data_IF_707980305528
#
_entry.id   IF_707980305528
#
_cell.length_a   1.000
_cell.length_b   1.000
_cell.length_c   1.000
_cell.angle_alpha   90.00
_cell.angle_beta   90.00
_cell.angle_gamma   90.00
#
_symmetry.space_group_name_H-M   'P 1'
#
loop_
_entity.id
_entity.type
_entity.pdbx_description
1 polymer ?
#
# COMPACT_ATOMS: atom_id res chain seq x y z
N UNK A 1 19.54 8.60 1.46
CA UNK A 1 20.32 10.05 0.66
C UNK A 1 18.50 10.87 0.94
N UNK A 2 18.64 11.49 1.52
CA UNK A 2 17.64 12.42 1.28
C UNK A 2 16.96 13.75 0.64
N UNK A 3 16.34 13.55 -0.67
CA UNK A 3 16.28 13.96 -1.46
C UNK A 3 16.05 15.43 -0.71
N UNK A 4 16.94 16.33 -1.02
CA UNK A 4 16.41 17.89 -0.80
C UNK A 4 16.65 18.55 -1.92
N UNK A 5 14.98 18.96 -3.03
CA UNK A 5 15.06 19.75 -3.94
C UNK A 5 16.07 21.45 -3.41
N UNK A 6 16.50 22.19 -4.15
CA UNK A 6 17.17 23.21 -3.35
C UNK A 6 16.22 24.16 -4.25
N UNK A 7 15.90 24.94 -2.65
CA UNK A 7 15.04 25.64 -2.82
C UNK A 7 15.73 27.04 -2.86
N UNK A 8 15.71 28.26 -3.82
CA UNK A 8 16.29 29.47 -3.61
C UNK A 8 16.13 29.89 -2.31
N UNK A 9 17.10 30.57 -1.55
CA UNK A 9 16.91 30.95 -0.63
C UNK A 9 15.96 32.83 -0.39
N UNK A 10 15.04 32.52 0.42
CA UNK A 10 15.09 33.80 1.05
C UNK A 10 15.27 33.71 2.52
N UNK A 11 15.81 35.02 2.77
CA UNK A 11 16.86 35.18 4.04
C UNK A 11 15.23 36.12 4.54
N UNK A 12 15.06 35.80 5.71
CA UNK A 12 14.79 36.34 6.89
C UNK A 12 13.84 35.83 7.69
N UNK A 13 14.18 35.30 8.92
CA UNK A 13 13.43 35.37 9.96
C UNK A 13 14.31 34.49 11.34
N UNK A 14 15.32 35.35 12.18
CA UNK A 14 15.34 35.15 13.34
C UNK A 14 14.31 34.80 14.30
N UNK A 15 13.72 34.10 14.79
CA UNK A 15 12.70 33.48 16.20
C UNK A 15 13.41 32.69 16.82
N UNK A 16 13.53 32.24 18.35
CA UNK A 16 13.99 31.44 19.26
C UNK A 16 12.52 30.77 19.54
N UNK A 17 12.73 29.34 19.20
CA UNK A 17 11.48 27.98 19.90
C UNK A 17 11.62 28.40 21.49
N UNK A 18 10.62 28.33 21.60
CA UNK A 18 10.11 28.12 23.31
C UNK A 18 9.71 26.59 23.68
N UNK A 19 10.98 25.68 23.72
CA UNK A 19 10.91 24.88 24.84
C UNK A 19 12.18 24.10 24.83
N UNK A 20 12.70 25.08 25.69
CA UNK A 20 13.77 23.81 26.72
C UNK A 20 13.25 23.71 28.00
N UNK A 21 13.38 22.69 28.28
CA UNK A 21 12.89 21.93 29.36
C UNK A 21 13.19 22.27 30.93
N UNK A 22 12.87 21.82 31.97
CA UNK A 22 13.40 20.06 32.23
C UNK A 22 12.33 19.16 33.53
N UNK A 23 12.13 18.20 33.72
CA UNK A 23 12.69 17.23 34.39
C UNK A 23 11.32 17.05 35.42
N UNK A 24 10.78 16.10 35.39
CA UNK A 24 10.61 15.40 36.86
C UNK A 24 10.38 14.00 36.53
N UNK A 25 11.03 12.94 37.27
CA UNK A 25 10.82 11.25 37.35
C UNK A 25 9.59 11.26 38.01
N UNK A 26 8.47 10.63 37.64
CA UNK A 26 7.77 10.12 38.69
C UNK A 26 7.57 8.36 37.87
N UNK A 27 8.57 8.04 38.97
CA UNK A 27 8.69 6.45 39.14
C UNK A 27 7.06 5.96 39.65
N UNK A 28 6.38 5.50 38.78
CA UNK A 28 5.02 5.01 39.33
C UNK A 28 5.25 3.04 38.84
N UNK A 29 4.93 3.02 39.91
CA UNK A 29 5.04 0.98 40.42
C UNK A 29 4.67 0.09 39.44
N UNK A 30 4.72 -0.59 38.69
CA UNK A 30 4.40 -1.82 38.00
C UNK A 30 4.08 -2.70 39.03
N UNK A 31 2.64 -3.09 39.36
CA UNK A 31 2.66 -4.49 40.24
C UNK A 31 2.80 -5.57 38.98
N UNK A 32 3.68 -6.06 39.17
CA UNK A 32 3.32 -7.34 38.79
C UNK A 32 2.42 -8.75 39.16
N UNK A 33 1.78 -8.92 37.57
CA UNK A 33 0.94 -9.87 37.55
C UNK A 33 1.51 -11.37 37.03
N UNK A 34 1.72 -12.42 38.19
CA UNK A 34 2.45 -13.51 38.07
C UNK A 34 1.16 -14.31 37.22
N UNK A 35 1.36 -14.75 36.06
CA UNK A 35 0.22 -15.34 35.45
C UNK A 35 1.11 -16.81 35.17
N UNK A 36 0.67 -17.68 35.69
CA UNK A 36 0.83 -19.26 35.96
C UNK A 36 0.86 -19.78 34.64
N UNK A 37 1.95 -19.73 33.57
CA UNK A 37 1.58 -20.65 32.04
C UNK A 37 1.48 -21.96 32.64
N UNK A 38 0.69 -22.60 32.19
CA UNK A 38 0.53 -23.95 32.11
C UNK A 38 1.09 -24.26 30.34
N UNK A 39 2.06 -24.85 30.75
CA UNK A 39 3.18 -25.12 29.10
C UNK A 39 2.09 -26.36 28.63
N UNK A 40 1.62 -26.34 27.89
CA UNK A 40 1.02 -27.84 27.22
C UNK A 40 1.61 -27.20 25.46
N UNK A 41 2.60 -28.09 25.79
CA UNK A 41 3.66 -28.08 24.63
C UNK A 41 2.85 -28.49 22.93
N UNK A 42 2.01 -27.34 22.83
CA UNK A 42 1.68 -27.82 21.31
C UNK A 42 2.53 -27.77 20.37
N UNK A 43 3.12 -28.28 19.64
CA UNK A 43 3.78 -28.54 18.39
C UNK A 43 3.72 -27.37 17.73
N UNK A 44 4.58 -25.95 18.11
CA UNK A 44 4.51 -24.98 16.89
C UNK A 44 5.37 -25.23 15.37
N UNK A 45 4.18 -25.88 14.53
CA UNK A 45 4.80 -25.91 13.25
C UNK A 45 5.12 -24.14 12.99
N UNK A 46 6.47 -24.16 13.16
CA UNK A 46 6.86 -23.12 12.39
C UNK A 46 6.71 -23.13 10.95
N UNK A 47 5.76 -22.40 10.16
CA UNK A 47 5.46 -22.35 9.11
C UNK A 47 6.67 -21.12 8.36
N UNK A 48 8.20 -22.02 7.84
CA UNK A 48 8.74 -21.13 7.57
C UNK A 48 8.14 -20.66 5.77
N UNK A 49 7.15 -19.87 5.68
CA UNK A 49 6.89 -19.10 4.25
C UNK A 49 8.61 -18.68 3.82
N UNK A 50 8.90 -19.24 2.49
CA UNK A 50 10.40 -18.71 1.59
C UNK A 50 10.17 -17.19 1.63
N UNK A 51 11.23 -16.94 1.54
CA UNK A 51 11.72 -15.30 1.55
C UNK A 51 11.60 -15.09 0.18
N UNK A 52 10.63 -13.50 0.16
CA UNK A 52 10.20 -13.36 -1.48
C UNK A 52 11.49 -12.74 -1.61
N UNK A 53 11.89 -13.05 -2.97
CA UNK A 53 13.04 -12.43 -3.73
C UNK A 53 12.84 -12.25 -5.18
N UNK A 54 13.32 -10.93 -5.06
CA UNK A 54 12.51 -10.10 -6.40
C UNK A 54 14.28 -9.74 -7.18
N UNK A 55 14.73 -10.45 -7.94
CA UNK A 55 15.89 -10.55 -8.77
C UNK A 55 16.69 -10.25 -7.51
N UNK A 56 18.12 -9.88 -7.19
CA UNK A 56 18.59 -9.29 -5.82
C UNK A 56 18.00 -8.89 -4.69
N UNK A 57 16.70 -8.74 -4.68
CA UNK A 57 16.24 -7.99 -3.42
C UNK A 57 15.22 -9.21 -2.63
N UNK A 58 16.05 -9.52 -1.27
CA UNK A 58 15.45 -10.15 -0.34
C UNK A 58 14.37 -9.33 0.33
N UNK A 59 13.23 -9.59 0.75
CA UNK A 59 11.96 -8.81 1.42
C UNK A 59 12.11 -9.61 2.76
N UNK A 60 11.80 -8.71 3.44
CA UNK A 60 11.25 -9.49 5.25
C UNK A 60 10.52 -9.77 5.18
N UNK A 61 9.26 -9.55 4.28
CA UNK A 61 7.87 -9.92 4.47
C UNK A 61 7.48 -9.95 3.23
N UNK A 62 6.35 -10.99 2.77
CA UNK A 62 5.59 -11.55 1.41
C UNK A 62 4.81 -10.29 0.90
N UNK A 63 4.41 -9.45 1.63
CA UNK A 63 3.33 -8.50 1.77
C UNK A 63 4.09 -7.24 1.09
N UNK A 64 3.16 -6.86 0.20
CA UNK A 64 3.63 -5.79 -0.35
C UNK A 64 2.10 -4.74 -0.76
N UNK A 65 2.64 -3.26 -0.50
CA UNK A 65 1.33 -2.23 -0.74
C UNK A 65 1.18 -1.91 -1.96
N UNK A 66 0.25 -2.16 -2.64
CA UNK A 66 0.11 -1.72 -4.33
C UNK A 66 0.38 -0.36 -3.77
N UNK A 67 0.05 0.10 -5.47
CA UNK A 67 0.05 1.17 -5.52
C UNK A 67 -1.89 2.05 -6.15
N UNK A 68 -2.04 3.08 -5.14
CA UNK A 68 -2.99 3.70 -5.06
C UNK A 68 -2.91 4.97 -5.31
N UNK A 69 -3.57 5.35 -6.80
CA UNK A 69 -3.77 6.77 -7.27
C UNK A 69 -4.25 7.48 -6.31
N UNK A 70 -3.69 8.72 -5.36
CA UNK A 70 -4.27 9.59 -4.09
C UNK A 70 -4.07 8.76 -3.04
N UNK A 71 -3.97 7.74 -2.38
CA UNK A 71 -3.83 7.01 -1.22
C UNK A 71 -2.65 6.67 -1.12
N UNK A 72 -1.69 5.90 -1.58
CA UNK A 72 -0.53 5.46 -1.35
C UNK A 72 0.82 6.45 -1.37
N UNK A 73 0.30 7.74 -1.29
CA UNK A 73 1.51 8.86 -0.71
C UNK A 73 2.53 8.85 0.21
N UNK A 74 3.94 9.16 0.26
CA UNK A 74 4.75 8.54 1.22
C UNK A 74 4.29 9.32 2.63
N UNK A 75 3.09 9.71 3.34
CA UNK A 75 2.93 9.89 4.44
C UNK A 75 1.74 8.58 4.88
N UNK A 76 1.40 8.17 4.06
CA UNK A 76 0.90 6.59 4.46
C UNK A 76 1.42 5.99 4.66
N UNK A 77 2.50 5.98 3.46
CA UNK A 77 3.56 4.44 3.34
C UNK A 77 4.50 4.12 4.69
N UNK A 78 4.85 5.62 5.60
CA UNK A 78 5.75 6.15 6.55
C UNK A 78 4.26 5.66 7.64
N UNK A 79 3.21 5.61 7.60
CA UNK A 79 2.30 5.21 8.80
C UNK A 79 2.37 4.00 9.00
N UNK A 80 2.05 3.34 7.60
CA UNK A 80 1.71 1.62 7.47
C UNK A 80 2.86 1.18 8.14
N UNK A 81 4.19 1.19 7.60
CA UNK A 81 5.26 0.67 8.03
C UNK A 81 5.64 0.77 9.70
N UNK A 82 5.29 1.85 9.98
CA UNK A 82 5.26 1.76 11.57
C UNK A 82 4.58 0.74 12.23
N UNK A 83 3.81 -0.16 11.93
CA UNK A 83 2.84 -1.10 12.20
C UNK A 83 3.80 -2.74 11.98
N UNK A 84 4.65 -2.59 11.07
CA UNK A 84 5.18 -3.68 10.66
C UNK A 84 4.56 -4.98 9.73
N UNK A 85 5.42 -5.76 9.58
CA UNK A 85 4.39 -6.73 8.45
C UNK A 85 4.75 -6.41 6.97
N UNK A 86 4.99 -5.33 6.47
CA UNK A 86 4.92 -4.63 5.18
C UNK A 86 6.11 -4.90 4.85
N UNK A 87 6.81 -5.44 3.81
CA UNK A 87 8.02 -6.53 2.86
C UNK A 87 8.05 -4.62 1.70
N UNK A 88 7.45 -4.69 1.04
CA UNK A 88 7.93 -3.83 -0.59
C UNK A 88 6.80 -2.84 -0.24
N UNK A 89 6.89 -1.12 -0.60
CA UNK A 89 5.71 -0.56 -1.07
C UNK A 89 5.98 0.20 -1.76
N UNK A 90 4.96 0.39 -2.91
CA UNK A 90 4.96 0.81 -4.30
C UNK A 90 4.63 2.46 -3.60
N UNK A 91 4.97 3.45 -4.61
CA UNK A 91 4.61 4.86 -4.89
C UNK A 91 3.59 4.99 -5.55
N UNK A 92 2.28 6.09 -5.79
CA UNK A 92 1.44 5.80 -6.90
C UNK A 92 2.12 6.13 -7.97
N UNK A 93 1.09 6.15 -8.87
CA UNK A 93 1.65 5.49 -10.48
C UNK A 93 2.37 7.31 -10.84
N UNK A 94 3.59 7.41 -11.03
CA UNK A 94 4.29 8.32 -11.70
C UNK A 94 4.04 8.56 -13.41
N UNK A 95 4.35 9.48 -14.05
CA UNK A 95 4.13 9.42 -15.60
C UNK A 95 5.92 9.62 -15.88
N UNK A 96 6.17 8.82 -16.96
CA UNK A 96 7.71 9.00 -16.79
C UNK A 96 8.35 10.05 -17.60
N UNK A 97 7.81 10.66 -18.34
CA UNK A 97 8.24 11.85 -19.36
C UNK A 97 8.03 13.00 -18.34
N UNK A 98 6.80 13.57 -17.63
CA UNK A 98 6.42 14.27 -15.90
C UNK A 98 7.86 14.32 -15.75
N UNK A 99 8.35 13.25 -14.97
CA UNK A 99 9.40 12.70 -14.62
C UNK A 99 10.81 13.20 -14.64
N UNK A 100 11.03 12.95 -16.66
CA UNK A 100 12.25 13.44 -16.93
C UNK A 100 12.19 15.25 -17.30
N UNK A 101 10.99 15.84 -17.59
CA UNK A 101 10.68 17.11 -17.64
C UNK A 101 10.51 17.67 -16.36
N UNK A 102 11.16 16.83 -15.26
CA UNK A 102 10.99 17.23 -13.57
C UNK A 102 10.12 18.39 -13.43
N UNK A 103 8.90 17.99 -14.00
CA UNK A 103 7.57 18.10 -13.42
C UNK A 103 7.45 18.38 -11.79
N UNK A 104 6.89 19.15 -11.07
CA UNK A 104 7.34 19.24 -9.58
C UNK A 104 6.35 17.84 -8.93
N UNK A 105 4.84 18.00 -9.75
CA UNK A 105 4.01 16.62 -9.22
C UNK A 105 4.32 15.32 -9.52
N UNK A 106 5.09 15.30 -10.83
CA UNK A 106 5.85 14.02 -10.49
C UNK A 106 7.31 13.42 -9.17
N UNK A 107 7.71 14.47 -8.87
CA UNK A 107 8.85 14.71 -8.06
C UNK A 107 8.11 14.54 -6.55
N UNK A 108 7.00 15.20 -5.95
CA UNK A 108 5.98 14.77 -4.94
C UNK A 108 5.79 13.75 -4.83
N UNK A 109 4.95 12.48 -5.95
CA UNK A 109 4.94 11.12 -5.96
C UNK A 109 5.80 10.47 -5.51
N UNK A 110 7.54 9.96 -6.07
CA UNK A 110 8.55 9.59 -5.63
C UNK A 110 9.07 10.47 -4.15
N UNK A 111 8.86 11.17 -3.57
CA UNK A 111 9.16 11.50 -2.44
C UNK A 111 9.73 10.18 -1.32
N UNK A 112 10.45 10.40 -0.63
CA UNK A 112 10.56 9.05 0.33
C UNK A 112 11.65 9.60 1.27
N UNK A 113 11.70 8.61 2.82
CA UNK A 113 12.37 9.04 3.65
C UNK A 113 12.78 7.32 3.74
N UNK A 114 14.33 7.52 4.37
CA UNK A 114 15.45 6.33 5.27
C UNK A 114 14.17 5.24 5.36
N UNK A 115 13.35 5.65 6.27
CA UNK A 115 12.39 4.49 7.10
C UNK A 115 11.19 3.60 6.01
N UNK A 116 11.33 4.44 4.75
CA UNK A 116 10.32 3.88 3.40
C UNK A 116 10.82 2.93 2.69
N UNK A 117 11.67 2.52 3.29
CA UNK A 117 12.64 1.42 2.44
C UNK A 117 12.01 -0.27 2.93
N UNK A 118 12.03 -1.24 2.28
CA UNK A 118 12.99 -0.83 0.35
C UNK A 118 11.38 -0.19 0.11
N UNK A 119 11.45 1.01 -1.35
CA UNK A 119 10.20 1.23 -2.05
C UNK A 119 10.72 0.66 -3.99
N UNK A 120 9.49 0.55 -4.23
CA UNK A 120 9.19 0.32 -5.51
C UNK A 120 8.87 1.81 -5.74
N UNK A 121 9.07 2.18 -6.96
CA UNK A 121 8.28 3.69 -7.90
C UNK A 121 8.05 3.17 -9.27
N UNK A 122 6.27 3.06 -8.88
CA UNK A 122 5.86 2.46 -10.00
C UNK A 122 5.42 3.83 -10.95
N UNK A 123 6.42 3.32 -12.39
CA UNK A 123 6.15 4.47 -13.74
C UNK A 123 4.84 3.56 -14.43
N UNK A 124 4.45 4.65 -15.04
CA UNK A 124 3.44 4.42 -16.38
C UNK A 124 3.66 5.50 -17.69
N UNK A 125 3.56 5.13 -18.69
CA UNK A 125 3.43 5.36 -20.48
C UNK A 125 3.85 4.73 -21.00
N UNK A 126 3.61 5.02 -22.39
CA UNK A 126 4.09 4.33 -23.72
C UNK A 126 4.90 4.14 -24.48
N UNK A 127 5.85 5.08 -24.21
CA UNK A 127 6.87 5.47 -24.97
C UNK A 127 7.65 4.29 -24.28
N UNK A 128 9.11 3.55 -25.06
CA UNK A 128 10.17 2.90 -24.28
C UNK A 128 11.11 3.39 -23.67
N UNK A 129 11.67 4.37 -24.62
CA UNK A 129 12.87 5.44 -24.39
C UNK A 129 12.54 6.65 -23.57
N UNK A 130 10.89 7.31 -23.18
CA UNK A 130 11.12 7.34 -22.16
C UNK A 130 10.72 6.78 -20.54
N UNK A 131 10.80 5.78 -20.78
CA UNK A 131 10.34 4.59 -19.55
C UNK A 131 11.94 4.52 -19.21
N UNK A 132 12.32 3.83 -20.07
CA UNK A 132 14.03 3.48 -19.90
C UNK A 132 14.47 5.05 -19.22
N UNK A 133 14.25 6.30 -19.87
CA UNK A 133 15.82 7.33 -19.64
C UNK A 133 14.87 7.67 -17.65
N UNK A 134 13.58 7.19 -17.78
CA UNK A 134 13.02 7.95 -16.31
C UNK A 134 13.34 6.62 -15.49
N UNK A 135 13.73 5.12 -15.73
CA UNK A 135 14.39 3.81 -14.74
C UNK A 135 15.73 4.30 -14.27
N UNK A 136 16.32 4.71 -15.54
CA UNK A 136 17.77 4.79 -15.40
C UNK A 136 18.24 6.34 -14.45
N UNK A 137 17.22 7.29 -14.51
CA UNK A 137 17.37 8.28 -13.60
C UNK A 137 16.87 7.68 -12.19
N UNK A 138 16.09 7.10 -11.93
CA UNK A 138 15.48 6.60 -10.73
C UNK A 138 16.49 5.80 -10.01
N UNK A 139 17.34 4.84 -10.46
CA UNK A 139 18.28 4.51 -10.23
C UNK A 139 19.62 5.15 -9.51
N UNK A 140 19.88 5.98 -10.32
CA UNK A 140 20.45 6.71 -9.63
C UNK A 140 20.37 7.65 -8.48
N UNK A 141 18.95 7.68 -8.52
CA UNK A 141 18.73 8.11 -6.97
C UNK A 141 18.88 6.98 -5.96
N UNK A 142 19.06 6.15 -5.89
CA UNK A 142 18.94 5.06 -5.02
C UNK A 142 17.26 4.43 -4.87
N UNK A 143 16.79 4.82 -5.54
CA UNK A 143 15.19 3.16 -5.66
C UNK A 143 15.90 2.07 -5.61
N UNK A 144 14.92 1.37 -5.38
CA UNK A 144 15.31 -0.49 -5.04
C UNK A 144 14.55 -1.10 -6.44
N UNK A 145 13.33 -0.90 -6.68
CA UNK A 145 12.75 -1.45 -7.08
C UNK A 145 11.75 0.32 -8.52
N UNK A 146 12.15 -0.70 -9.70
CA UNK A 146 10.91 0.23 -10.60
C UNK A 146 9.81 -0.97 -11.05
N UNK A 147 8.72 0.10 -11.00
CA UNK A 147 7.52 -1.17 -11.40
C UNK A 147 6.69 -0.28 -12.54
N UNK A 148 6.77 -1.12 -13.42
CA UNK A 148 5.90 -0.78 -14.69
C UNK A 148 4.57 -1.20 -14.64
N UNK A 149 3.63 -0.18 -14.65
CA UNK A 149 2.02 0.23 -14.27
C UNK A 149 1.04 -0.22 -16.01
N UNK A 150 0.85 -1.99 -15.60
CA UNK A 150 0.20 -2.58 -17.43
C UNK A 150 -1.44 -2.66 -16.98
N UNK A 151 -1.64 -1.93 -15.92
CA UNK A 151 -3.10 -2.48 -15.00
C UNK A 151 -3.83 -1.61 -14.96
N UNK A 152 -3.87 -0.67 -14.63
CA UNK A 152 -4.56 1.13 -14.91
C UNK A 152 -5.97 1.54 -15.67
N UNK A 153 -6.68 1.41 -15.30
CA UNK A 153 -8.29 1.35 -16.48
C UNK A 153 -8.72 2.83 -16.58
N UNK A 154 -8.01 3.46 -15.99
CA UNK A 154 -8.48 4.73 -16.02
C UNK A 154 -7.87 5.51 -17.23
N UNK A 155 -9.45 5.91 -17.80
CA UNK A 155 -9.60 7.02 -19.38
C UNK A 155 -7.83 7.65 -19.64
N UNK A 156 -7.65 8.74 -18.57
CA UNK A 156 -6.56 9.57 -18.11
C UNK A 156 -5.42 9.06 -18.83
N UNK A 157 -5.23 7.65 -18.46
CA UNK A 157 -3.77 7.05 -18.64
C UNK A 157 -3.92 6.32 -19.62
N UNK A 158 -5.09 5.41 -19.81
CA UNK A 158 -5.78 4.54 -21.56
C UNK A 158 -5.11 5.54 -22.08
N UNK A 159 -5.28 6.42 -22.77
CA UNK A 159 -5.69 7.03 -23.56
C UNK A 159 -4.20 7.84 -24.21
N UNK A 160 -3.48 7.91 -22.87
CA UNK A 160 -1.97 7.50 -23.75
C UNK A 160 -0.86 6.48 -24.50
N UNK A 161 -1.76 5.43 -24.33
CA UNK A 161 -1.27 4.04 -24.80
C UNK A 161 -0.66 3.23 -23.54
N UNK A 162 -0.94 4.00 -22.65
CA UNK A 162 -0.28 3.44 -21.15
C UNK A 162 -1.18 2.61 -20.49
N UNK A 163 -0.64 1.58 -19.26
CA UNK A 163 -1.24 0.90 -18.12
C UNK A 163 -2.30 -0.18 -19.09
N UNK A 164 -3.37 -0.09 -18.83
CA UNK A 164 -4.31 -1.31 -19.00
C UNK A 164 -3.97 -1.44 -21.10
N UNK A 165 -3.89 -0.17 -21.38
CA UNK A 165 -3.78 -0.16 -22.82
C UNK A 165 -2.38 -1.23 -23.44
N UNK A 166 -1.26 -0.72 -22.71
CA UNK A 166 -0.39 -1.92 -22.62
C UNK A 166 -0.49 -3.57 -23.03
N UNK A 167 -1.63 -3.99 -22.88
CA UNK A 167 -2.46 -5.54 -22.32
C UNK A 167 -2.94 -5.39 -23.69
N UNK A 168 -3.30 -4.90 -24.34
CA UNK A 168 -4.22 -4.94 -25.72
C UNK A 168 -2.73 -4.91 -27.11
N UNK A 169 -1.86 -4.53 -26.76
CA UNK A 169 -0.34 -4.71 -27.15
C UNK A 169 0.55 -5.41 -26.69
N UNK A 170 0.28 -6.66 -26.57
CA UNK A 170 1.74 -7.33 -26.14
C UNK A 170 2.99 -7.57 -26.75
N UNK A 171 3.30 -6.89 -27.67
CA UNK A 171 4.60 -6.67 -28.40
C UNK A 171 4.91 -5.68 -28.01
N UNK A 172 4.23 -4.03 -27.81
CA UNK A 172 4.44 -3.17 -27.42
C UNK A 172 5.58 -3.10 -26.12
N UNK A 173 4.21 -3.56 -24.82
CA UNK A 173 4.29 -4.06 -23.67
C UNK A 173 6.13 -4.91 -23.01
N UNK A 174 5.68 -5.84 -24.80
CA UNK A 174 7.26 -6.15 -24.19
C UNK A 174 8.68 -5.79 -24.31
N UNK A 175 8.86 -4.88 -25.43
CA UNK A 175 9.76 -4.08 -25.96
C UNK A 175 9.59 -2.97 -24.35
N UNK A 176 8.77 -2.10 -24.21
CA UNK A 176 8.43 -1.70 -23.26
C UNK A 176 9.79 -1.92 -22.27
N UNK A 177 9.08 -3.19 -21.10
CA UNK A 177 9.80 -3.86 -20.57
C UNK A 177 10.65 -3.95 -20.55
N UNK A 178 11.37 -4.63 -21.86
CA UNK A 178 12.79 -4.84 -22.25
C UNK A 178 13.63 -3.83 -22.19
N UNK A 179 13.02 -2.74 -22.49
CA UNK A 179 13.98 -1.58 -22.61
C UNK A 179 14.03 -1.04 -21.40
N UNK A 180 13.42 -0.74 -20.72
CA UNK A 180 13.68 -0.55 -18.90
C UNK A 180 14.52 -1.43 -18.39
N UNK A 181 14.04 -3.02 -18.26
CA UNK A 181 15.28 -3.86 -17.91
C UNK A 181 16.38 -4.14 -17.89
N UNK A 182 16.60 -3.80 -19.28
CA UNK A 182 18.12 -3.72 -20.15
C UNK A 182 18.79 -2.75 -19.39
N UNK A 183 17.85 -0.81 -19.08
CA UNK A 183 18.77 0.28 -18.54
C UNK A 183 18.99 0.16 -17.56
N UNK A 184 18.66 -0.77 -16.27
CA UNK A 184 18.71 -1.01 -14.76
C UNK A 184 19.55 -1.71 -14.58
N UNK A 185 20.26 -1.64 -13.07
CA UNK A 185 20.84 -3.11 -12.26
C UNK A 185 19.84 -3.31 -11.61
N UNK A 186 18.49 -2.48 -11.06
CA UNK A 186 17.72 -2.75 -9.83
C UNK A 186 16.54 -3.35 -10.55
N UNK A 187 15.85 -4.33 -9.86
CA UNK A 187 14.93 -5.36 -10.32
C UNK A 187 13.67 -4.29 -10.70
N UNK A 188 13.33 -4.53 -12.14
CA UNK A 188 11.96 -4.36 -12.59
C UNK A 188 10.80 -5.31 -12.44
N UNK A 189 9.64 -4.81 -12.22
CA UNK A 189 8.53 -5.40 -11.98
C UNK A 189 7.77 -5.16 -12.57
N UNK A 190 6.26 -5.66 -12.94
CA UNK A 190 5.24 -5.62 -13.63
C UNK A 190 4.27 -5.84 -12.91
N UNK A 191 3.13 -4.95 -12.73
CA UNK A 191 1.73 -4.98 -12.21
C UNK A 191 0.87 -4.89 -13.22
N UNK A 192 -0.17 -6.02 -13.35
CA UNK A 192 -0.71 -6.00 -14.65
C UNK A 192 -2.26 -6.63 -14.15
N UNK A 193 -3.27 -6.56 -15.38
CA UNK A 193 -4.21 -7.08 -14.82
C UNK A 193 -4.33 -8.64 -15.51
N UNK A 194 -5.48 -9.34 -15.87
CA UNK A 194 -5.77 -10.92 -16.73
C UNK A 194 -5.52 -10.40 -18.15
N UNK A 195 -6.28 -9.22 -18.33
CA UNK A 195 -6.47 -8.76 -19.62
C UNK A 195 -7.51 -7.37 -19.79
N UNK A 196 -7.83 -7.15 -21.29
CA UNK A 196 -8.09 -5.85 -21.13
C UNK A 196 -9.83 -6.09 -20.86
N UNK A 197 -10.77 -7.45 -21.07
CA UNK A 197 -11.65 -7.53 -20.62
C UNK A 197 -12.04 -9.05 -20.26
N UNK A 198 -13.06 -9.83 -20.59
CA UNK A 198 -12.98 -11.11 -20.34
C UNK A 198 -13.14 -11.87 -21.39
N UNK A 199 -13.00 -11.57 -22.76
CA UNK A 199 -12.82 -12.29 -23.89
C UNK A 199 -11.22 -12.20 -24.59
N UNK A 200 -10.76 -11.12 -23.98
CA UNK A 200 -9.26 -11.67 -24.45
C UNK A 200 -8.00 -11.30 -22.49
N UNK A 201 -7.94 -12.76 -22.29
CA UNK A 201 -7.09 -12.59 -21.32
C UNK A 201 -6.09 -13.20 -21.85
N UNK A 202 -4.90 -12.49 -21.65
CA UNK A 202 -3.51 -12.20 -22.23
C UNK A 202 -2.52 -12.38 -21.18
N UNK A 203 -2.57 -12.61 -19.75
CA UNK A 203 -1.97 -12.25 -18.78
C UNK A 203 -0.56 -14.13 -18.55
N UNK A 204 -0.88 -14.87 -18.89
CA UNK A 204 -0.20 -15.97 -18.88
C UNK A 204 0.92 -15.70 -19.71
N UNK A 205 -0.10 -15.61 -21.48
CA UNK A 205 1.38 -15.30 -22.54
C UNK A 205 2.41 -14.19 -22.27
N UNK A 206 1.39 -12.97 -21.73
CA UNK A 206 2.13 -12.10 -21.60
C UNK A 206 3.13 -11.96 -20.23
N UNK A 207 3.50 -13.27 -19.40
CA UNK A 207 4.26 -13.15 -18.42
C UNK A 207 5.15 -13.87 -18.46
N UNK A 208 5.14 -14.87 -19.67
CA UNK A 208 6.24 -15.57 -20.16
C UNK A 208 7.08 -14.69 -20.87
N UNK A 209 6.26 -13.68 -21.26
CA UNK A 209 7.53 -12.55 -22.58
C UNK A 209 8.21 -11.94 -22.03
N UNK A 210 7.39 -11.12 -20.12
CA UNK A 210 8.32 -10.24 -19.15
C UNK A 210 9.18 -11.15 -18.65
N UNK A 211 9.18 -12.44 -18.54
CA UNK A 211 10.27 -13.04 -17.78
C UNK A 211 11.23 -13.06 -18.71
N UNK A 212 11.35 -13.61 -20.06
CA UNK A 212 11.93 -13.54 -21.28
C UNK A 212 12.19 -12.30 -21.57
N UNK A 213 11.88 -11.05 -21.29
CA UNK A 213 12.10 -9.58 -21.45
C UNK A 213 13.41 -9.04 -20.14
N UNK A 214 13.82 -10.11 -19.16
CA UNK A 214 14.28 -9.98 -18.05
C UNK A 214 13.63 -8.69 -16.68
N UNK A 215 11.95 -8.86 -16.57
CA UNK A 215 11.22 -8.22 -15.87
C UNK A 215 11.49 -9.45 -14.40
N UNK A 216 11.79 -9.08 -12.96
CA UNK A 216 12.23 -9.64 -12.04
C UNK A 216 10.99 -10.45 -10.99
N UNK A 217 9.74 -9.55 -11.20
CA UNK A 217 8.71 -9.95 -10.61
C UNK A 217 7.48 -9.57 -11.11
N UNK A 218 6.57 -10.19 -11.27
CA UNK A 218 4.87 -10.31 -11.37
C UNK A 218 3.99 -9.58 -10.47
N UNK A 219 3.53 -8.86 -10.58
CA UNK A 219 2.12 -8.26 -9.72
C UNK A 219 0.61 -8.59 -10.47
N UNK A 220 0.13 -9.24 -10.47
CA UNK A 220 -1.38 -9.85 -11.14
C UNK A 220 -2.35 -9.16 -10.07
N UNK A 221 -3.06 -8.74 -10.57
CA UNK A 221 -4.60 -8.17 -10.14
C UNK A 221 -5.73 -9.24 -10.93
N UNK A 222 -6.02 -10.02 -10.20
CA UNK A 222 -6.92 -11.47 -10.69
C UNK A 222 -8.25 -10.84 -11.50
N UNK A 223 -8.43 -9.93 -11.65
CA UNK A 223 -9.75 -8.87 -12.86
C UNK A 223 -9.34 -8.12 -14.11
N UNK A 224 -10.28 -8.08 -15.04
CA UNK A 224 -9.53 -7.38 -16.18
C UNK A 224 -9.91 -6.17 -15.97
N UNK A 225 -9.28 -5.69 -17.29
CA UNK A 225 -9.64 -4.16 -17.33
C UNK A 225 -11.36 -3.68 -17.20
N UNK A 226 -11.78 -4.10 -18.00
CA UNK A 226 -12.91 -3.88 -17.79
C UNK A 226 -14.12 -4.40 -16.48
N UNK A 227 -13.91 -5.71 -15.67
CA UNK A 227 -14.28 -4.97 -14.49
C UNK A 227 -13.69 -3.98 -13.59
N UNK A 228 -12.93 -3.53 -13.86
CA UNK A 228 -12.30 -2.52 -12.87
C UNK A 228 -12.54 -3.10 -11.49
N UNK A 229 -13.38 -2.82 -10.42
CA UNK A 229 -12.87 -3.53 -9.00
C UNK A 229 -14.36 -4.04 -9.05
N UNK A 230 -15.31 -4.61 -9.82
CA UNK A 230 -16.43 -4.92 -9.79
C UNK A 230 -16.14 -6.88 -10.04
N UNK A 231 -17.41 -7.97 -9.30
CA UNK A 231 -17.25 -8.69 -9.32
C UNK A 231 -15.95 -9.82 -8.78
N UNK A 232 -15.85 -10.36 -8.74
CA UNK A 232 -15.30 -11.41 -7.94
C UNK A 232 -13.53 -10.85 -8.61
N UNK A 233 -12.45 -11.16 -7.77
CA UNK A 233 -11.04 -11.88 -8.03
C UNK A 233 -10.66 -13.50 -8.37
N UNK A 234 -10.50 -13.13 -9.78
CA UNK A 234 -10.47 -14.95 -10.39
C UNK A 234 -9.08 -15.27 -9.60
N UNK A 235 -8.73 -16.07 -8.73
CA UNK A 235 -7.68 -17.00 -8.27
C UNK A 235 -6.96 -17.56 -9.13
N UNK A 236 -7.56 -18.36 -10.01
CA UNK A 236 -7.79 -19.23 -11.50
C UNK A 236 -6.26 -18.72 -12.50
N UNK A 237 -7.57 -17.11 -12.46
CA UNK A 237 -6.10 -16.35 -13.85
C UNK A 237 -4.99 -16.01 -12.72
N UNK A 238 -4.83 -15.48 -11.64
CA UNK A 238 -3.67 -15.55 -10.98
C UNK A 238 -2.96 -16.92 -11.00
N UNK A 239 -3.38 -18.07 -10.75
CA UNK A 239 -2.80 -19.31 -10.69
C UNK A 239 -1.66 -19.25 -12.06
N UNK A 240 -2.80 -19.27 -13.37
CA UNK A 240 -2.81 -19.69 -14.92
C UNK A 240 -1.19 -18.09 -14.83
N UNK A 241 -1.65 -17.48 -14.30
CA UNK A 241 0.02 -16.65 -14.23
C UNK A 241 1.31 -17.40 -13.67
N UNK A 242 1.14 -17.83 -12.50
CA UNK A 242 1.84 -18.74 -11.95
C UNK A 242 3.04 -19.98 -12.43
N UNK A 243 1.65 -20.73 -12.93
CA UNK A 243 1.95 -21.50 -13.67
C UNK A 243 2.67 -21.49 -15.18
N UNK A 244 2.76 -20.07 -15.83
CA UNK A 244 2.99 -19.88 -16.93
C UNK A 244 4.68 -19.33 -16.97
N UNK A 245 5.03 -18.87 -15.82
CA UNK A 245 6.47 -18.41 -15.47
C UNK A 245 7.10 -19.76 -14.41
N UNK A 246 8.62 -19.71 -14.74
CA UNK A 246 9.53 -20.59 -14.17
C UNK A 246 10.74 -19.76 -13.30
N UNK A 247 10.93 -18.93 -13.53
CA UNK A 247 12.58 -18.17 -13.16
C UNK A 247 11.64 -16.98 -11.89
N UNK A 248 10.86 -16.19 -12.23
CA UNK A 248 10.48 -15.08 -11.85
C UNK A 248 9.45 -15.48 -10.52
N UNK A 249 8.85 -14.64 -9.38
CA UNK A 249 7.85 -14.94 -8.55
C UNK A 249 6.93 -14.01 -9.43
N UNK A 250 5.19 -14.19 -8.90
CA UNK A 250 4.27 -13.79 -8.97
C UNK A 250 3.52 -13.31 -7.66
N UNK A 251 3.27 -12.06 -7.79
CA UNK A 251 2.53 -11.34 -6.40
C UNK A 251 1.02 -11.17 -6.55
N UNK A 252 0.50 -12.26 -6.04
CA UNK A 252 -1.44 -12.19 -5.96
C UNK A 252 -1.65 -10.88 -5.70
N UNK A 253 -2.79 -10.17 -5.98
CA UNK A 253 -3.24 -8.96 -5.70
C UNK A 253 -5.38 -9.23 -5.95
N UNK A 254 -5.34 -8.27 -5.18
CA UNK A 254 -7.28 -8.32 -5.45
C UNK A 254 -8.09 -8.45 -3.91
N UNK A 255 -8.59 -7.66 -3.55
CA UNK A 255 -9.91 -8.25 -2.61
C UNK A 255 -9.11 -8.97 -1.35
N UNK A 256 -7.70 -8.44 -1.29
CA UNK A 256 -7.31 -9.03 0.23
C UNK A 256 -7.70 -8.05 1.79
N UNK A 257 -8.56 -8.46 2.31
CA UNK A 257 -9.21 -7.55 3.12
C UNK A 257 -8.78 -8.67 4.60
N UNK A 258 -8.21 -9.50 4.82
CA UNK A 258 -8.19 -10.45 6.10
C UNK A 258 -7.16 -11.04 5.95
N UNK A 259 -6.51 -11.53 7.11
CA UNK A 259 -4.88 -12.51 7.19
C UNK A 259 -5.55 -13.57 6.19
N UNK A 260 -6.43 -14.14 6.54
CA UNK A 260 -7.28 -15.50 6.03
C UNK A 260 -7.33 -15.39 4.50
N UNK A 261 -8.00 -14.46 4.19
CA UNK A 261 -7.56 -13.92 2.43
C UNK A 261 -6.64 -14.06 1.75
N UNK A 262 -5.26 -13.32 2.58
CA UNK A 262 -3.88 -13.56 2.05
C UNK A 262 -3.39 -14.79 1.86
N UNK A 263 -4.09 -15.39 3.00
CA UNK A 263 -3.10 -17.08 3.06
C UNK A 263 -4.38 -18.06 2.14
N UNK A 264 -5.29 -18.10 1.55
CA UNK A 264 -6.24 -18.03 1.02
C UNK A 264 -5.72 -18.23 -0.62
N UNK A 265 -5.45 -16.98 -0.56
CA UNK A 265 -4.83 -16.66 -2.17
C UNK A 265 -3.64 -17.55 -2.81
N UNK A 266 -2.44 -17.57 -1.69
CA UNK A 266 -1.63 -18.08 -1.73
C UNK A 266 -1.51 -19.72 -2.18
N UNK A 267 -2.04 -20.04 -1.19
CA UNK A 267 -2.40 -21.88 -1.02
C UNK A 267 -3.55 -21.99 -2.45
N UNK A 268 -4.24 -21.17 -2.72
CA UNK A 268 -5.06 -21.37 -4.35
C UNK A 268 -4.43 -21.13 -5.24
N UNK A 269 -3.58 -20.06 -5.16
CA UNK A 269 -2.37 -20.12 -6.65
C UNK A 269 -1.17 -20.44 -6.88
N UNK A 270 -0.58 -20.67 -5.37
CA UNK A 270 0.63 -20.89 -5.47
C UNK A 270 1.78 -19.42 -5.76
N UNK A 271 0.78 -18.31 -5.58
CA UNK A 271 1.69 -16.90 -5.85
C UNK A 271 2.74 -16.97 -3.91
N UNK A 272 3.78 -15.92 -4.93
CA UNK A 272 4.90 -15.98 -3.76
C UNK A 272 4.96 -15.13 -2.77
N UNK A 273 3.86 -14.13 -3.24
CA UNK A 273 3.51 -12.51 -2.03
C UNK A 273 2.22 -12.44 -2.46
N UNK A 274 1.76 -11.50 -1.87
CA UNK A 274 0.38 -11.09 -2.16
C UNK A 274 0.80 -9.31 -1.83
N UNK A 275 -0.02 -8.40 -2.82
CA UNK A 275 0.43 -6.81 -2.70
C UNK A 275 -1.23 -6.28 -2.47
N UNK A 276 -1.37 -5.89 -0.98
CA UNK A 276 -2.77 -5.41 -0.60
C UNK A 276 -2.76 -3.73 -0.87
N UNK A 277 -4.48 -3.37 -1.68
CA UNK A 277 -4.52 -1.93 -1.84
C UNK A 277 -5.70 -2.02 -0.95
N UNK A 278 -6.69 -1.86 -1.43
CA UNK A 278 -7.62 -0.88 -0.58
C UNK A 278 -8.09 -1.21 1.01
N UNK A 279 -7.26 -2.86 1.48
CA UNK A 279 -7.62 -3.31 2.29
C UNK A 279 -6.64 -2.74 3.67
N UNK A 280 -5.14 -2.23 3.12
CA UNK A 280 -4.58 -1.45 3.71
C UNK A 280 -5.58 -0.24 4.12
N UNK A 281 -6.47 0.18 4.02
CA UNK A 281 -7.32 1.64 4.75
C UNK A 281 -8.32 0.98 5.01
N UNK A 282 -8.54 0.10 4.88
CA UNK A 282 -9.65 -0.80 5.84
C UNK A 282 -9.37 -0.99 7.07
N UNK A 283 -8.04 -1.44 6.98
CA UNK A 283 -7.30 -2.10 8.26
C UNK A 283 -5.95 -2.19 8.20
N UNK A 284 -5.15 -1.12 8.41
CA UNK A 284 -3.70 -0.65 8.38
C UNK A 284 -2.94 -1.15 8.86
N UNK A 285 -3.55 -2.53 9.98
CA UNK A 285 -2.57 -3.82 10.50
C UNK A 285 -2.46 -4.77 9.86
N UNK A 286 -3.59 -4.81 8.77
CA UNK A 286 -3.27 -6.23 7.56
C UNK A 286 -2.01 -6.52 7.79
N UNK A 287 -0.83 -5.69 7.31
CA UNK A 287 0.36 -6.09 7.32
C UNK A 287 0.71 -7.05 8.28
N UNK A 288 0.82 -6.43 9.48
CA UNK A 288 1.23 -6.91 10.68
C UNK A 288 0.56 -8.51 11.06
N UNK A 289 -0.70 -8.22 10.94
CA UNK A 289 -1.35 -9.07 10.91
C UNK A 289 -1.45 -10.41 10.11
N UNK A 290 -1.32 -10.27 8.90
CA UNK A 290 -1.35 -11.10 7.78
C UNK A 290 0.45 -11.87 8.15
N UNK A 291 1.23 -10.95 8.34
CA UNK A 291 2.64 -11.43 8.57
C UNK A 291 2.54 -12.62 9.50
N UNK A 292 1.91 -11.95 11.03
CA UNK A 292 2.00 -13.03 12.42
C UNK A 292 0.81 -14.23 11.64
N UNK A 293 -0.03 -14.19 11.19
CA UNK A 293 -1.05 -15.53 10.73
C UNK A 293 -0.41 -16.20 10.10
N UNK A 294 0.39 -15.80 9.32
CA UNK A 294 1.24 -16.90 8.20
C UNK A 294 2.27 -17.06 9.10
N UNK A 295 3.22 -16.91 9.74
CA UNK A 295 4.09 -17.41 10.59
C UNK A 295 3.60 -18.21 11.44
N UNK A 296 2.54 -17.89 12.20
CA UNK A 296 1.88 -18.90 13.60
C UNK A 296 1.13 -19.26 13.64
N UNK A 297 -0.37 -19.31 12.53
CA UNK A 297 -1.26 -19.72 12.53
C UNK A 297 -2.24 -19.16 13.29
N UNK A 298 -2.15 -17.65 14.31
CA UNK A 298 -3.12 -17.19 14.74
C UNK A 298 -2.97 -16.03 14.44
N UNK A 299 -4.75 -15.38 14.57
CA UNK A 299 -4.86 -14.16 14.51
C UNK A 299 -4.16 -13.20 15.97
N UNK A 300 -3.63 -12.01 15.37
CA UNK A 300 -3.81 -10.59 16.61
C UNK A 300 -5.06 -10.28 16.57
N UNK A 301 -4.96 -10.43 18.13
CA UNK A 301 -6.44 -8.98 18.45
C UNK A 301 -6.22 -7.83 17.69
N UNK A 302 -7.66 -7.70 17.39
CA UNK A 302 -8.17 -6.54 16.95
C UNK A 302 -7.95 -5.34 17.27
N UNK A 303 -7.10 -3.83 16.47
CA UNK A 303 -7.30 -2.55 17.00
C UNK A 303 -8.16 -2.05 17.78
N UNK A 304 -7.85 -1.07 19.12
CA UNK A 304 -9.26 -0.48 19.24
C UNK A 304 -9.62 0.06 18.54
N UNK A 305 -10.38 1.20 19.21
CA UNK A 305 -11.29 2.32 18.53
C UNK A 305 -9.87 3.49 18.61
N UNK A 306 -9.33 3.63 19.63
CA UNK A 306 -8.26 4.33 19.68
C UNK A 306 -6.89 4.42 19.16
N UNK A 307 -6.78 2.77 18.97
CA UNK A 307 -5.63 3.06 17.92
C UNK A 307 -5.75 3.41 16.63
N UNK A 308 -7.27 3.01 16.35
CA UNK A 308 -7.95 3.06 14.60
C UNK A 308 -7.57 4.68 14.46
N UNK A 309 -8.05 5.70 16.21
CA UNK A 309 -7.93 6.79 15.74
C UNK A 309 -6.66 7.37 15.88
N UNK A 310 -5.85 7.08 16.85
CA UNK A 310 -4.43 7.53 16.86
C UNK A 310 -3.49 7.55 15.18
N UNK A 311 -3.81 6.30 14.52
CA UNK A 311 -3.18 6.03 12.99
C UNK A 311 -3.62 6.84 12.24
N UNK A 312 -5.00 7.61 12.37
CA UNK A 312 -5.48 8.50 11.32
C UNK A 312 -4.94 9.74 11.54
N UNK A 313 -4.60 10.22 13.19
CA UNK A 313 -4.24 11.52 13.48
C UNK A 313 -3.08 11.37 12.90
N UNK A 314 -1.83 10.39 12.83
CA UNK A 314 -0.07 10.34 12.59
C UNK A 314 -0.45 10.86 11.17
N UNK A 315 -1.54 9.64 10.47
CA UNK A 315 -1.65 9.95 8.65
C UNK A 315 -1.77 11.72 8.58
N UNK A 316 -2.78 11.64 9.35
CA UNK A 316 -3.01 12.84 9.04
C UNK A 316 -2.02 14.69 9.02
N UNK A 317 -1.05 13.91 10.19
CA UNK A 317 -0.03 14.85 10.76
C UNK A 317 0.94 14.85 9.71
N UNK A 318 1.23 14.11 8.81
CA UNK A 318 2.45 13.40 8.15
C UNK A 318 2.35 13.98 6.69
N UNK A 319 0.49 14.09 6.30
CA UNK A 319 0.23 15.03 5.63
C UNK A 319 0.28 16.07 5.59
N UNK A 320 -0.11 16.89 6.59
CA UNK A 320 -0.04 18.40 6.93
C UNK A 320 1.89 18.63 7.25
N UNK A 321 2.69 17.93 7.52
CA UNK A 321 4.25 18.26 7.63
C UNK A 321 4.08 17.76 6.17
N UNK A 322 3.84 16.97 4.78
CA UNK A 322 4.77 17.02 3.75
C UNK A 322 3.82 18.12 2.92
N UNK A 323 2.37 18.59 2.90
CA UNK A 323 1.92 19.22 1.92
C UNK A 323 1.47 20.97 2.44
N UNK A 324 1.65 21.11 3.61
CA UNK A 324 1.13 22.06 4.56
C UNK A 324 -0.21 21.87 4.94
N UNK A 325 -1.06 22.86 6.27
CA UNK A 325 -1.66 22.40 6.68
C UNK A 325 -3.28 22.08 5.62
N UNK A 326 -4.02 23.07 5.12
CA UNK A 326 -4.72 23.62 4.63
C UNK A 326 -4.93 22.40 3.52
N UNK A 327 -3.78 22.26 2.07
CA UNK A 327 -3.54 20.83 1.34
C UNK A 327 -3.71 19.70 2.01
N UNK A 328 -3.21 19.22 3.11
CA UNK A 328 -3.24 18.16 3.83
C UNK A 328 -4.13 17.85 4.27
N UNK A 329 -4.81 18.52 4.52
CA UNK A 329 -6.14 18.40 5.44
C UNK A 329 -7.28 17.76 4.71
N UNK A 330 -6.98 19.08 3.14
CA UNK A 330 -8.00 18.80 2.33
C UNK A 330 -8.27 17.20 1.45
N UNK A 331 -6.57 16.86 1.24
CA UNK A 331 -6.26 15.86 0.80
C UNK A 331 -6.94 14.60 1.72
N UNK A 332 -6.74 14.89 2.85
CA UNK A 332 -7.33 14.11 4.28
C UNK A 332 -8.81 13.70 4.35
N UNK A 333 -9.84 14.64 3.56
CA UNK A 333 -11.23 14.37 3.19
C UNK A 333 -11.51 12.94 2.80
N UNK A 334 -11.06 12.85 1.52
CA UNK A 334 -11.22 11.63 0.77
C UNK A 334 -10.93 10.82 1.49
N UNK A 335 -9.97 10.40 2.27
CA UNK A 335 -8.65 9.41 2.98
C UNK A 335 -9.68 8.60 3.96
N UNK A 336 -10.30 9.59 5.38
CA UNK A 336 -10.28 9.49 6.43
C UNK A 336 -11.38 8.56 6.66
N UNK A 337 -12.86 8.69 5.86
CA UNK A 337 -13.86 7.81 5.41
C UNK A 337 -13.35 6.32 5.18
N UNK A 338 -12.43 6.32 4.53
CA UNK A 338 -11.70 4.47 4.67
C UNK A 338 -11.53 4.34 5.78
N UNK A 339 -10.68 4.95 6.86
CA UNK A 339 -10.54 4.05 7.94
C UNK A 339 -11.77 3.88 8.72
N UNK A 340 -13.27 4.18 8.52
CA UNK A 340 -14.23 4.09 9.43
C UNK A 340 -15.03 3.03 9.34
N UNK A 341 -14.53 2.00 7.83
CA UNK A 341 -15.29 0.80 7.58
C UNK A 341 -15.21 -0.05 9.26
N UNK A 342 -14.64 -0.15 10.36
CA UNK A 342 -14.50 -0.81 10.81
C UNK A 342 -14.65 0.00 12.44
N UNK A 343 -15.10 1.41 12.33
CA UNK A 343 -15.64 2.23 13.84
C UNK A 343 -17.47 1.69 14.16
N UNK A 344 -17.95 1.06 13.35
CA UNK A 344 -19.39 1.04 13.49
C UNK A 344 -20.06 2.12 13.14
N UNK A 345 -20.97 2.54 13.15
CA UNK A 345 -22.09 4.05 12.97
C UNK A 345 -20.63 5.26 13.20
N UNK A 346 -20.92 5.44 11.73
CA UNK A 346 -19.71 6.47 11.07
C UNK A 346 -20.40 7.78 10.50
N UNK A 347 -21.72 7.63 10.69
CA UNK A 347 -22.94 9.01 9.77
C UNK A 347 -22.02 10.42 9.96
N UNK A 348 -21.64 10.82 11.58
CA UNK A 348 -21.45 12.01 11.83
C UNK A 348 -19.94 12.34 11.50
N UNK A 349 -19.21 11.25 11.38
CA UNK A 349 -17.74 11.44 11.56
C UNK A 349 -17.66 11.87 9.86
N UNK A 350 -18.32 10.80 9.12
CA UNK A 350 -18.27 11.57 7.66
C UNK A 350 -19.09 12.69 7.17
N UNK A 351 -20.05 13.11 7.42
CA UNK A 351 -20.84 14.41 7.66
C UNK A 351 -19.26 15.74 7.46
N UNK A 352 -19.13 15.06 9.12
CA UNK A 352 -17.99 16.06 9.57
C UNK A 352 -16.90 16.67 8.70
N UNK A 353 -15.65 15.31 8.39
CA UNK A 353 -14.51 15.19 8.29
C UNK A 353 -14.62 15.60 6.50
N UNK A 354 -15.51 15.96 5.49
CA UNK A 354 -15.74 16.34 4.32
C UNK A 354 -15.27 18.05 4.43
N UNK A 355 -16.09 18.65 5.36
CA UNK A 355 -15.06 19.89 5.96
C UNK A 355 -14.06 20.24 6.59
N UNK A 356 -13.28 19.25 6.89
CA UNK A 356 -11.97 19.49 7.49
C UNK A 356 -10.62 20.44 6.82
N UNK A 357 -10.52 21.24 7.51
CA UNK A 357 -9.92 22.50 6.73
C UNK A 357 -8.21 22.99 7.82
N UNK A 358 -8.13 22.67 9.14
CA UNK A 358 -7.37 22.42 9.95
C UNK A 358 -7.30 21.65 10.75
N UNK A 359 -5.95 21.22 11.35
CA UNK A 359 -5.49 19.96 12.46
C UNK A 359 -6.47 20.41 13.73
N UNK A 360 -6.53 21.76 14.56
CA UNK A 360 -7.65 21.35 15.58
C UNK A 360 -9.22 21.14 15.08
N UNK A 361 -10.01 21.63 13.83
CA UNK A 361 -11.12 20.78 13.56
C UNK A 361 -11.38 19.30 13.81
N UNK A 362 -9.94 18.91 13.60
CA UNK A 362 -9.59 17.53 13.40
C UNK A 362 -9.93 16.74 14.54
N UNK A 363 -9.34 17.33 15.66
CA UNK A 363 -9.56 16.71 17.17
C UNK A 363 -10.87 17.06 17.42
N UNK A 364 -11.81 18.48 17.33
CA UNK A 364 -13.25 18.77 17.40
C UNK A 364 -13.95 17.70 16.89
N UNK A 365 -13.86 17.08 15.64
CA UNK A 365 -14.46 16.13 14.83
C UNK A 365 -14.34 14.85 15.96
N UNK A 366 -13.73 14.76 16.21
CA UNK A 366 -12.96 12.88 16.95
C UNK A 366 -13.59 13.14 18.28
N UNK A 367 -13.44 14.40 18.95
CA UNK A 367 -14.15 14.63 20.23
C UNK A 367 -15.59 14.66 19.81
N UNK A 368 -16.10 15.16 18.62
CA UNK A 368 -17.78 14.73 18.93
C UNK A 368 -17.86 13.65 18.53
N UNK A 369 -17.46 12.68 17.79
CA UNK A 369 -17.72 11.52 17.16
C UNK A 369 -17.07 10.92 18.40
N UNK A 370 -16.56 10.79 19.25
CA UNK A 370 -16.22 10.04 20.57
C UNK A 370 -17.80 10.14 21.46
N UNK A 371 -18.52 11.26 21.31
CA UNK A 371 -19.52 11.28 22.32
C UNK A 371 -20.63 11.30 21.62
N UNK A 372 -20.61 11.39 20.49
CA UNK A 372 -22.32 10.74 19.66
C UNK A 372 -21.84 9.05 19.74
N UNK A 373 -20.42 8.03 19.52
CA UNK A 373 -20.62 7.06 19.53
C UNK A 373 -20.81 6.10 20.85
N UNK A 374 -21.11 7.28 21.79
CA UNK A 374 -21.32 6.22 23.48
C UNK A 374 -22.89 6.05 23.57
N UNK A 375 -23.91 6.59 22.43
CA UNK A 375 -25.17 6.26 21.68
C UNK A 375 -24.71 4.33 21.65
N UNK A 376 -24.29 4.11 21.20
CA UNK A 376 -24.00 2.61 20.53
C UNK A 376 -22.64 1.78 20.99
N UNK A 377 -22.05 2.24 22.75
CA UNK A 377 -21.68 0.97 23.49
C UNK A 377 -22.03 0.82 24.56
N UNK A 378 -21.47 -0.25 25.01
CA UNK A 378 -21.45 -0.62 26.46
C UNK A 378 -20.62 0.14 26.97
N UNK A 379 -20.78 -0.28 28.48
CA UNK A 379 -20.06 0.82 29.80
C UNK A 379 -18.41 0.32 29.25
N UNK A 380 -17.83 -0.72 28.84
CA UNK A 380 -16.57 -0.29 28.51
C UNK A 380 -16.37 0.09 27.19
N UNK A 381 -16.89 0.76 26.34
CA UNK A 381 -17.27 1.28 24.87
C UNK A 381 -16.65 0.69 24.07
N UNK A 382 -17.05 -0.83 24.19
CA UNK A 382 -17.74 -1.86 22.87
C UNK A 382 -18.83 -1.55 22.08
N UNK A 383 -18.49 -1.58 20.45
CA UNK A 383 -19.78 -1.72 20.03
C UNK A 383 -20.74 -2.73 20.42
N UNK A 384 -21.99 -2.40 20.86
CA UNK A 384 -23.27 -3.69 21.19
C UNK A 384 -23.25 -4.58 19.98
N UNK A 385 -23.68 -5.74 19.87
CA UNK A 385 -23.96 -6.27 18.97
C UNK A 385 -24.25 -5.97 17.70
N UNK A 386 -25.57 -5.04 17.49
CA UNK A 386 -26.64 -4.38 16.59
C UNK A 386 -25.68 -3.29 16.12
N UNK A 387 -24.45 -2.81 15.90
CA UNK A 387 -23.95 -1.84 15.92
C UNK A 387 -22.10 -2.46 15.64
N UNK A 388 -22.13 -3.23 15.46
CA UNK A 388 -20.47 -4.02 15.39
C UNK A 388 -20.76 -3.78 14.00
N UNK A 389 -19.55 -3.87 12.80
CA UNK A 389 -19.28 -3.59 11.66
C UNK A 389 -19.20 -4.85 10.63
N UNK A 390 -19.61 -4.97 9.96
CA UNK A 390 -19.93 -6.62 8.96
C UNK A 390 -18.24 -6.55 9.00
N UNK A 391 -18.04 -8.06 8.75
CA UNK A 391 -16.25 -8.35 8.86
C UNK A 391 -16.04 -8.03 7.20
N UNK A 392 -14.75 -7.50 7.17
CA UNK A 392 -13.91 -7.40 5.59
C UNK A 392 -13.92 -8.82 5.34
N UNK A 393 -14.75 -8.65 4.66
CA UNK A 393 -14.46 -10.14 3.11
C UNK A 393 -13.72 -10.24 1.86
N UNK A 394 -12.82 -11.10 1.45
CA UNK A 394 -12.87 -11.40 0.27
C UNK A 394 -13.90 -11.55 -0.87
N UNK A 395 -13.91 -11.15 -2.17
CA UNK A 395 -14.38 -11.22 -3.06
C UNK A 395 -13.93 -12.54 -3.71
N UNK A 396 -13.44 -13.65 -3.78
CA UNK A 396 -13.09 -14.56 -4.63
C UNK A 396 -13.91 -15.60 -5.59
N UNK A 397 -13.19 -16.03 -6.54
CA UNK A 397 -14.13 -17.05 -7.45
C UNK A 397 -12.84 -17.68 -8.22
#
# INVERSE_FOLDING_TARGET
MVWRAQRHGNKNANRPSPYSEPGTLFVGQFRAWHFVWHFVAARIVRYTWPVLKIGRLELKSILCLAPLAGYTGLPFRLTVRKLGGLGLAATELVNARSLIERQRKAFELIETRPEDQPLAVQLFGAVPEEMRDAAAWLESQGVHVIDINMGCPVPKVRRTGAGIALMATPENAVRLAEAVANAVRIPVTVKMRLGVDNTRIVAPDLAKAMEDAGVAALCVHGRTGAQGFSGAVSLEGIRSVVQAVRRIPVIGNGDVTTPEAAKLMIEKTGCAGVSIGRGAFYNPWIFAHTDHYLRTGELLPEPTFDDRVLFMTRHLDRMIEMFGETRGCMMFRKIAPLYTRQFGPATLFKQRIVHLSNRPQFDEIIEEYKRWRRAFTDDEGNLLPRYRPAPLTASFM
#
